data_IF_462664423029
#
_entry.id   IF_462664423029
#
_cell.length_a   1.000
_cell.length_b   1.000
_cell.length_c   1.000
_cell.angle_alpha   90.00
_cell.angle_beta   90.00
_cell.angle_gamma   90.00
#
_symmetry.space_group_name_H-M   'P 1'
#
loop_
_entity.id
_entity.type
_entity.pdbx_description
1 polymer ?
#
# COMPACT_ATOMS: atom_id res chain seq x y z
N UNK A 1 2.97 4.32 -15.88
CA UNK A 1 1.45 3.98 -15.88
C UNK A 1 0.70 2.58 -15.63
N UNK A 2 -0.05 1.94 -15.54
CA UNK A 2 -0.76 0.70 -15.48
C UNK A 2 -0.67 -0.20 -16.58
N UNK A 3 -0.84 0.73 -17.83
CA UNK A 3 -0.30 -0.44 -19.17
C UNK A 3 1.22 -0.86 -18.90
N UNK A 4 2.20 -0.45 -18.54
CA UNK A 4 4.06 -0.73 -19.16
C UNK A 4 3.27 -2.06 -18.40
N UNK A 5 3.66 -3.15 -18.78
CA UNK A 5 3.88 -4.69 -18.83
C UNK A 5 5.31 -4.83 -17.89
N UNK A 6 5.83 -3.93 -17.82
CA UNK A 6 7.57 -4.17 -16.67
C UNK A 6 7.72 -2.34 -16.42
N UNK A 7 8.62 -2.23 -15.10
CA UNK A 7 9.21 -0.69 -14.45
C UNK A 7 10.16 -1.38 -14.09
N UNK A 8 11.34 -0.19 -14.39
CA UNK A 8 12.44 -0.05 -14.46
C UNK A 8 12.96 -0.07 -12.72
N UNK A 9 13.54 -0.78 -11.81
CA UNK A 9 13.79 -0.25 -10.47
C UNK A 9 15.18 -0.36 -10.31
N UNK A 10 16.04 -0.12 -11.48
CA UNK A 10 17.76 -0.19 -12.04
C UNK A 10 18.08 1.24 -10.90
N UNK A 11 19.31 1.47 -10.57
CA UNK A 11 19.87 2.63 -9.49
C UNK A 11 21.05 2.95 -9.92
N UNK A 12 21.35 4.32 -10.34
CA UNK A 12 21.23 5.16 -9.36
C UNK A 12 19.53 5.60 -9.70
N UNK A 13 18.51 6.48 -8.32
CA UNK A 13 17.21 6.89 -8.78
C UNK A 13 17.88 8.34 -9.50
N UNK A 14 16.82 8.88 -10.26
CA UNK A 14 16.50 9.79 -11.10
C UNK A 14 16.52 11.50 -10.14
N UNK A 15 16.65 12.85 -10.56
CA UNK A 15 16.59 13.69 -9.46
C UNK A 15 15.39 14.16 -9.28
N UNK A 16 14.12 13.63 -9.77
CA UNK A 16 12.81 13.71 -9.04
C UNK A 16 12.33 12.47 -8.24
N UNK A 17 13.02 11.35 -7.97
CA UNK A 17 12.53 10.20 -7.60
C UNK A 17 12.73 10.03 -6.01
N UNK A 18 12.07 9.36 -4.83
CA UNK A 18 12.55 9.06 -3.67
C UNK A 18 12.80 7.38 -3.50
N UNK A 19 13.98 6.89 -3.20
CA UNK A 19 14.63 5.51 -3.22
C UNK A 19 13.81 5.34 -1.54
N UNK A 20 13.43 4.16 -1.55
CA UNK A 20 12.54 3.35 -0.78
C UNK A 20 13.72 1.65 -0.16
N UNK A 21 13.79 2.20 0.83
CA UNK A 21 14.49 0.64 1.49
C UNK A 21 13.37 -0.43 2.43
N UNK A 22 12.76 -1.05 1.00
CA UNK A 22 11.90 -1.98 1.69
C UNK A 22 11.55 -2.83 2.71
N UNK A 23 10.81 -2.47 3.76
CA UNK A 23 10.73 -3.60 4.78
C UNK A 23 9.48 -4.61 4.94
N UNK A 24 8.23 -4.34 4.45
CA UNK A 24 6.98 -5.29 4.11
C UNK A 24 6.48 -4.65 3.25
N UNK A 25 5.69 -5.16 2.16
CA UNK A 25 4.48 -4.83 1.18
C UNK A 25 3.10 -5.69 1.96
N UNK A 26 2.40 -5.19 1.43
CA UNK A 26 0.76 -5.04 2.22
C UNK A 26 0.21 -5.67 0.84
N UNK A 27 0.15 -7.17 0.23
CA UNK A 27 -0.84 -7.14 -1.13
C UNK A 27 -2.29 -6.78 -1.26
N UNK A 28 -2.67 -6.79 -2.27
CA UNK A 28 -4.32 -6.59 -2.05
C UNK A 28 -4.74 -8.46 -1.55
N UNK A 29 -5.74 -8.04 -0.82
CA UNK A 29 -6.13 -9.27 -0.02
C UNK A 29 -6.76 -10.26 -1.89
N UNK A 30 -7.39 -9.76 -2.62
CA UNK A 30 -7.98 -11.11 -4.03
C UNK A 30 -6.68 -11.49 -4.22
N UNK A 31 -5.23 -10.90 -4.63
CA UNK A 31 -3.77 -11.08 -4.89
C UNK A 31 -3.31 -11.93 -4.15
N UNK A 32 -3.47 -11.75 -2.71
CA UNK A 32 -3.13 -12.50 -1.44
C UNK A 32 -3.64 -14.43 -1.85
N UNK A 33 -5.04 -14.23 -1.29
CA UNK A 33 -5.41 -15.24 -1.81
C UNK A 33 -5.31 -16.05 -2.61
N UNK A 34 -5.43 -15.64 -3.84
CA UNK A 34 -5.13 -16.20 -5.25
C UNK A 34 -3.74 -16.93 -5.28
N UNK A 35 -2.59 -16.25 -4.77
CA UNK A 35 -1.66 -16.74 -4.86
C UNK A 35 -1.57 -17.87 -3.51
N UNK A 36 -2.02 -17.58 -2.58
CA UNK A 36 -1.91 -18.92 -1.52
C UNK A 36 -2.61 -19.93 -2.26
N UNK A 37 -3.69 -19.79 -2.50
CA UNK A 37 -4.75 -21.06 -3.53
C UNK A 37 -3.85 -21.27 -4.33
N UNK A 38 -3.10 -20.97 -5.12
CA UNK A 38 -2.19 -21.36 -6.29
C UNK A 38 -1.01 -22.50 -6.02
N UNK A 39 -0.46 -21.55 -4.42
CA UNK A 39 0.80 -22.66 -4.11
C UNK A 39 0.25 -23.48 -2.97
N UNK A 40 -1.12 -23.75 -2.57
CA UNK A 40 -1.62 -24.68 -1.66
C UNK A 40 -1.06 -24.43 -0.59
N UNK A 41 -1.15 -23.04 0.43
CA UNK A 41 -0.90 -22.25 1.36
C UNK A 41 1.09 -22.56 2.09
N UNK A 42 1.89 -22.95 0.70
CA UNK A 42 3.24 -23.64 0.96
C UNK A 42 3.82 -21.90 1.38
N UNK A 43 4.74 -21.52 2.40
CA UNK A 43 5.01 -20.63 2.79
C UNK A 43 6.26 -20.29 1.25
N UNK A 44 7.44 -21.06 1.10
CA UNK A 44 8.47 -20.98 0.47
C UNK A 44 7.88 -21.13 -1.21
N UNK A 45 6.50 -21.74 -1.29
CA UNK A 45 6.21 -21.57 -2.97
C UNK A 45 5.29 -20.55 -2.95
N UNK A 46 4.84 -19.40 -2.12
CA UNK A 46 4.33 -18.16 -2.25
C UNK A 46 5.48 -17.26 -2.30
N UNK A 47 6.47 -17.49 -1.46
CA UNK A 47 7.65 -16.59 -1.19
C UNK A 47 8.37 -16.56 -2.76
N UNK A 48 8.56 -17.82 -3.68
CA UNK A 48 9.16 -17.65 -5.47
C UNK A 48 7.99 -16.87 -5.96
N UNK A 49 6.87 -17.12 -5.89
CA UNK A 49 5.70 -16.78 -6.58
C UNK A 49 5.85 -15.23 -6.77
N UNK A 50 5.74 -14.80 -5.43
CA UNK A 50 6.20 -13.34 -5.51
C UNK A 50 7.26 -12.61 -5.78
N UNK A 51 8.13 -13.33 -5.74
CA UNK A 51 9.54 -12.98 -6.08
C UNK A 51 9.53 -13.47 -7.64
N UNK A 52 9.14 -14.10 -8.46
CA UNK A 52 9.14 -14.16 -9.64
C UNK A 52 8.66 -13.22 -10.56
N UNK A 53 7.10 -12.63 -9.64
CA UNK A 53 6.03 -11.75 -10.13
C UNK A 53 7.32 -10.53 -10.19
N UNK A 54 7.35 -9.99 -9.34
CA UNK A 54 8.77 -8.79 -9.08
C UNK A 54 9.46 -8.86 -10.15
N UNK A 55 10.59 -10.09 -9.83
CA UNK A 55 11.65 -10.11 -10.80
C UNK A 55 11.40 -9.80 -12.73
N UNK A 56 10.16 -10.60 -13.10
CA UNK A 56 9.65 -10.33 -14.28
C UNK A 56 9.03 -9.37 -14.69
N UNK A 57 8.82 -8.10 -13.54
CA UNK A 57 7.84 -6.93 -14.11
C UNK A 57 8.16 -5.66 -13.56
N UNK A 58 9.82 -6.00 -12.55
CA UNK A 58 9.85 -4.99 -11.79
C UNK A 58 8.98 -3.90 -10.76
N UNK A 59 8.54 -4.76 -10.76
CA UNK A 59 7.11 -4.49 -9.52
C UNK A 59 6.10 -5.46 -9.38
N UNK A 60 5.31 -5.46 -8.26
CA UNK A 60 4.56 -6.20 -7.31
C UNK A 60 2.88 -5.96 -8.27
N UNK A 61 3.03 -6.62 -9.42
CA UNK A 61 1.30 -6.68 -10.23
C UNK A 61 0.74 -8.24 -10.64
N UNK A 62 0.57 -8.42 -9.54
CA UNK A 62 -0.51 -10.18 -10.38
C UNK A 62 -1.32 -10.51 -10.96
N UNK A 63 -0.17 -10.85 -12.27
CA UNK A 63 -1.06 -11.48 -13.82
C UNK A 63 -2.63 -11.96 -13.51
N UNK A 64 -2.79 -12.13 -12.52
CA UNK A 64 -4.05 -13.61 -12.44
C UNK A 64 -4.83 -12.21 -11.73
N UNK A 65 -4.99 -11.12 -11.11
CA UNK A 65 -5.75 -10.37 -10.57
C UNK A 65 -5.97 -8.91 -10.65
N UNK A 66 -4.69 -8.50 -11.30
CA UNK A 66 -4.08 -7.06 -12.26
C UNK A 66 -3.85 -6.27 -11.05
N UNK A 67 -3.81 -6.67 -9.41
CA UNK A 67 -3.82 -5.73 -8.45
C UNK A 67 -2.15 -5.76 -8.10
N UNK A 68 -2.17 -4.90 -6.77
CA UNK A 68 -0.80 -5.04 -6.39
C UNK A 68 -0.63 -4.52 -4.70
N UNK A 69 -1.09 -3.32 -4.03
CA UNK A 69 -1.24 -3.74 -2.99
C UNK A 69 -0.33 -2.18 -2.53
N UNK A 70 0.63 -2.34 -1.42
CA UNK A 70 1.08 -1.03 -0.58
C UNK A 70 2.48 -1.50 -0.18
N UNK A 71 3.36 -0.71 -0.01
CA UNK A 71 4.85 -1.16 0.68
C UNK A 71 4.53 -0.10 2.21
N UNK A 72 5.22 -0.56 3.13
CA UNK A 72 5.98 -0.11 3.63
C UNK A 72 7.69 0.18 4.20
N UNK A 73 8.55 1.14 3.76
CA UNK A 73 9.63 0.78 4.11
C UNK A 73 10.34 2.38 4.82
N UNK A 74 11.78 2.99 4.72
CA UNK A 74 12.47 4.01 5.21
C UNK A 74 12.72 4.55 3.66
N UNK A 75 12.92 6.05 3.65
CA UNK A 75 13.53 6.94 2.79
C UNK A 75 14.91 6.51 3.13
N UNK A 76 15.62 6.16 1.77
CA UNK A 76 17.03 5.59 1.85
C UNK A 76 17.64 6.92 1.17
N UNK A 77 17.25 7.72 -0.11
CA UNK A 77 17.51 8.61 -0.97
C UNK A 77 16.22 9.47 -1.07
N UNK A 78 16.93 10.83 -1.29
CA UNK A 78 15.86 12.11 -1.90
C UNK A 78 16.29 12.27 -2.96
N UNK A 79 15.75 12.39 -3.52
CA UNK A 79 16.41 13.12 -5.34
C UNK A 79 16.51 15.07 -5.12
N UNK A 80 17.44 15.36 -5.84
CA UNK A 80 17.49 16.56 -5.77
C UNK A 80 16.26 17.66 -6.17
N UNK A 81 15.51 17.34 -6.76
CA UNK A 81 14.62 17.78 -7.81
C UNK A 81 12.88 17.05 -7.00
N UNK A 82 13.09 16.06 -6.20
CA UNK A 82 12.05 15.76 -5.46
C UNK A 82 11.15 17.02 -4.97
N UNK A 83 9.61 16.91 -4.97
CA UNK A 83 8.98 17.74 -4.20
C UNK A 83 9.35 18.18 -2.80
N UNK A 84 9.37 19.32 -2.47
CA UNK A 84 9.72 19.82 -1.57
C UNK A 84 8.41 19.00 -0.50
N UNK A 85 8.92 18.66 0.58
CA UNK A 85 7.86 17.88 1.48
C UNK A 85 9.07 17.65 3.09
N UNK A 86 8.22 17.54 4.07
CA UNK A 86 8.67 17.20 5.69
C UNK A 86 9.36 15.89 5.64
N UNK A 87 10.27 15.39 4.38
CA UNK A 87 10.96 14.08 4.81
C UNK A 87 12.26 14.02 4.80
N UNK A 88 13.05 13.20 5.39
CA UNK A 88 14.36 13.13 5.51
C UNK A 88 14.54 11.20 5.54
N UNK A 89 15.89 11.05 5.08
CA UNK A 89 16.41 9.89 4.75
C UNK A 89 16.47 9.18 6.37
N UNK A 90 15.66 7.91 6.15
CA UNK A 90 15.54 7.27 7.58
C UNK A 90 13.84 7.22 7.97
N UNK A 91 13.49 8.68 7.73
CA UNK A 91 11.92 8.54 7.88
C UNK A 91 11.08 7.27 7.49
N UNK A 92 10.27 6.75 8.01
CA UNK A 92 9.23 5.99 7.74
C UNK A 92 8.02 5.73 7.10
N UNK A 93 7.73 5.37 6.19
CA UNK A 93 6.87 5.73 5.11
C UNK A 93 6.05 4.70 4.60
N UNK A 94 4.58 5.26 4.49
CA UNK A 94 3.58 3.86 3.50
C UNK A 94 3.63 4.38 2.19
N UNK A 95 3.58 3.47 1.00
CA UNK A 95 2.96 4.31 0.11
C UNK A 95 1.68 3.96 -0.30
N UNK A 96 1.16 5.37 -0.91
CA UNK A 96 -0.26 5.05 -0.77
C UNK A 96 -0.84 4.99 -2.43
N UNK A 97 -0.07 4.64 -3.40
CA UNK A 97 0.52 4.39 -4.34
C UNK A 97 0.26 2.60 -4.86
N UNK A 98 -0.84 2.15 -5.83
CA UNK A 98 -0.11 0.73 -5.59
C UNK A 98 0.90 0.69 -6.59
N UNK A 99 1.80 -0.83 -5.72
CA UNK A 99 2.63 -1.75 -6.41
C UNK A 99 2.92 -2.17 -7.63
N UNK A 100 1.39 -2.01 -8.20
CA UNK A 100 1.78 -1.54 -9.76
C UNK A 100 2.17 -1.19 -10.15
N UNK A 101 2.31 0.26 -10.08
CA UNK A 101 2.97 1.36 -10.31
C UNK A 101 4.22 2.08 -9.78
N UNK A 102 4.82 1.26 -9.01
CA UNK A 102 6.21 1.43 -8.16
C UNK A 102 7.00 0.49 -9.06
N UNK A 103 8.08 1.22 -9.24
CA UNK A 103 9.16 0.12 -9.17
C UNK A 103 9.87 -0.71 -8.18
N UNK A 104 9.99 -1.79 -8.06
CA UNK A 104 10.22 -2.39 -7.17
C UNK A 104 11.18 -3.85 -7.53
N UNK A 105 12.83 -4.26 -6.45
CA UNK A 105 13.17 -4.53 -6.80
C UNK A 105 13.16 -5.13 -5.34
N UNK A 106 13.16 -6.68 -5.23
CA UNK A 106 13.35 -7.38 -4.34
C UNK A 106 14.98 -8.82 -3.69
N UNK A 107 15.08 -8.39 -2.89
CA UNK A 107 16.63 -8.90 -2.49
C UNK A 107 16.41 -10.19 -1.74
N UNK A 108 15.20 -10.19 -0.73
CA UNK A 108 14.62 -10.88 0.32
C UNK A 108 12.95 -11.03 0.19
N UNK A 109 12.70 -12.62 0.29
CA UNK A 109 11.26 -12.45 1.05
C UNK A 109 11.26 -13.63 2.44
N UNK A 110 10.82 -12.69 3.64
CA UNK A 110 10.60 -12.91 4.95
C UNK A 110 9.01 -13.91 4.71
N UNK A 111 8.74 -13.83 6.22
CA UNK A 111 7.44 -14.94 6.21
C UNK A 111 6.33 -13.68 5.97
N UNK A 112 5.29 -14.49 5.65
CA UNK A 112 4.15 -14.47 4.65
C UNK A 112 2.65 -14.29 6.02
N UNK A 113 2.17 -13.43 6.42
CA UNK A 113 1.00 -13.24 6.73
C UNK A 113 -0.39 -12.97 6.05
N UNK A 114 -1.21 -14.32 5.24
CA UNK A 114 -2.00 -14.50 4.44
C UNK A 114 -3.09 -14.01 5.18
N UNK A 115 -3.16 -13.58 6.51
CA UNK A 115 -4.76 -13.28 7.13
C UNK A 115 -4.61 -11.60 6.95
N UNK A 116 -3.51 -11.38 7.57
CA UNK A 116 -2.94 -9.71 7.19
C UNK A 116 -2.91 -9.36 6.04
N UNK A 117 -2.89 -10.09 5.20
CA UNK A 117 -2.14 -9.82 3.27
C UNK A 117 -0.81 -9.19 3.66
N UNK A 118 0.42 -9.54 4.69
CA UNK A 118 1.68 -8.52 4.70
C UNK A 118 2.48 -9.78 4.09
N UNK A 119 3.59 -9.38 3.62
CA UNK A 119 4.83 -9.96 3.75
C UNK A 119 5.96 -9.37 3.77
N UNK A 120 6.78 -10.01 5.02
CA UNK A 120 8.06 -9.55 5.23
C UNK A 120 9.19 -9.24 4.12
N UNK A 121 9.85 -8.29 3.56
CA UNK A 121 10.51 -8.20 2.35
C UNK A 121 11.84 -7.37 2.62
N UNK A 122 12.35 -7.74 1.92
CA UNK A 122 13.69 -6.49 1.61
C UNK A 122 14.07 -5.99 0.30
N UNK A 123 14.77 -4.96 0.24
CA UNK A 123 14.85 -4.54 -1.45
C UNK A 123 14.66 -3.22 -1.62
N UNK A 124 14.87 -2.45 -2.55
CA UNK A 124 14.24 -1.25 -2.81
C UNK A 124 13.14 -1.15 -3.64
N UNK A 125 12.22 0.37 -3.92
CA UNK A 125 11.24 0.52 -4.64
C UNK A 125 11.62 1.77 -4.81
N UNK A 126 11.03 2.47 -6.39
CA UNK A 126 11.32 4.02 -6.34
C UNK A 126 10.11 4.50 -6.38
N UNK A 127 9.66 5.72 -5.71
CA UNK A 127 8.44 6.36 -5.98
C UNK A 127 8.69 7.44 -6.73
N UNK A 128 7.72 7.87 -7.91
CA UNK A 128 7.85 8.93 -9.03
C UNK A 128 7.32 9.88 -7.63
N UNK A 129 8.05 11.36 -8.42
CA UNK A 129 7.68 12.80 -7.94
C UNK A 129 5.85 12.82 -7.87
N UNK A 130 5.03 12.20 -8.73
CA UNK A 130 3.88 12.26 -7.75
C UNK A 130 3.06 11.35 -7.65
N UNK A 131 3.79 10.36 -6.97
CA UNK A 131 3.09 9.23 -5.83
C UNK A 131 3.37 9.73 -4.68
N UNK A 132 1.86 9.55 -4.24
CA UNK A 132 1.61 9.64 -2.49
C UNK A 132 2.26 8.72 -1.96
N UNK A 133 2.39 9.25 -0.35
CA UNK A 133 2.65 8.41 0.76
C UNK A 133 2.54 9.18 1.94
N UNK A 134 2.23 8.37 2.64
CA UNK A 134 2.06 8.66 4.16
C UNK A 134 3.53 8.73 5.23
N UNK A 135 4.33 9.92 5.95
CA UNK A 135 5.03 9.68 6.82
C UNK A 135 4.42 8.33 8.21
N UNK A 136 5.20 7.74 8.54
CA UNK A 136 4.43 7.46 9.78
C UNK A 136 5.17 7.87 10.96
N UNK A 137 4.06 7.97 12.23
CA UNK A 137 4.70 8.16 13.32
C UNK A 137 5.28 7.47 13.94
N UNK A 138 6.30 7.40 14.75
CA UNK A 138 7.12 6.03 15.51
C UNK A 138 6.53 5.58 16.18
N UNK A 139 5.47 6.72 16.94
CA UNK A 139 4.45 5.20 18.10
C UNK A 139 3.23 4.41 17.53
N UNK A 140 3.08 4.63 15.96
CA UNK A 140 2.10 3.87 14.94
C UNK A 140 2.62 2.42 15.04
N UNK A 141 2.35 1.13 15.07
CA UNK A 141 2.94 -0.23 14.71
C UNK A 141 2.42 -0.21 13.41
N UNK A 142 4.00 -0.56 12.64
CA UNK A 142 3.65 -0.71 11.13
C UNK A 142 2.75 -1.69 10.92
N UNK A 143 2.18 -2.40 11.60
CA UNK A 143 1.16 -3.25 11.06
C UNK A 143 -0.04 -2.75 10.92
N UNK A 144 -0.34 -1.80 12.23
CA UNK A 144 -1.72 -1.33 11.84
C UNK A 144 -1.64 0.23 10.85
N UNK A 145 -0.36 0.71 10.70
CA UNK A 145 -0.01 1.49 9.71
C UNK A 145 -0.45 0.69 7.96
N UNK A 146 -0.09 0.08 8.26
CA UNK A 146 -0.32 -0.72 6.76
C UNK A 146 -1.95 -1.12 6.81
N UNK A 147 -2.37 -1.98 7.43
CA UNK A 147 -3.75 -1.71 7.62
C UNK A 147 -5.08 -0.71 6.98
N UNK A 148 -4.27 0.67 7.69
CA UNK A 148 -5.04 1.78 7.60
C UNK A 148 -4.67 2.32 6.22
N UNK A 149 -3.06 2.45 5.64
CA UNK A 149 -3.31 3.08 4.64
C UNK A 149 -3.41 2.41 3.30
N UNK A 150 -3.82 0.89 3.28
CA UNK A 150 -4.20 -0.13 2.22
C UNK A 150 -5.64 0.34 2.03
N UNK A 151 -6.55 1.11 2.47
CA UNK A 151 -7.57 1.37 2.72
C UNK A 151 -8.41 2.77 2.64
N UNK A 152 -7.15 3.81 3.22
CA UNK A 152 -7.41 5.02 3.86
C UNK A 152 -8.12 6.08 2.66
N UNK A 153 -7.81 5.78 0.99
CA UNK A 153 -8.96 6.14 0.39
C UNK A 153 -10.27 6.48 0.55
N UNK A 154 -11.31 5.24 0.90
CA UNK A 154 -12.47 5.20 0.89
C UNK A 154 -12.66 6.13 1.84
N UNK A 155 -12.42 6.10 3.36
CA UNK A 155 -13.00 6.89 4.31
C UNK A 155 -12.34 8.60 4.19
N UNK A 156 -11.16 8.49 3.47
CA UNK A 156 -11.01 9.95 3.12
C UNK A 156 -11.90 11.07 2.44
N UNK A 157 -12.31 10.24 1.38
CA UNK A 157 -13.84 10.62 0.03
C UNK A 157 -15.12 10.78 1.59
N UNK A 158 -14.98 9.48 1.91
CA UNK A 158 -16.57 10.23 3.25
C UNK A 158 -15.98 10.61 3.66
N UNK A 159 -15.10 11.32 4.41
CA UNK A 159 -14.67 12.42 5.48
C UNK A 159 -15.01 13.80 4.73
N UNK A 160 -14.68 13.95 3.64
CA UNK A 160 -14.95 14.69 2.57
C UNK A 160 -16.00 15.33 2.21
N UNK A 161 -16.99 14.32 1.80
CA UNK A 161 -18.40 14.47 1.23
C UNK A 161 -19.34 14.41 1.95
N UNK A 162 -19.40 13.68 3.00
CA UNK A 162 -20.63 13.51 4.43
C UNK A 162 -20.58 15.17 5.26
N UNK A 163 -21.61 15.08 5.14
CA UNK A 163 -22.63 16.51 5.86
C UNK A 163 -23.39 16.49 6.96
N UNK A 164 -23.52 17.28 7.95
CA UNK A 164 -24.02 17.22 8.85
C UNK A 164 -26.21 16.62 8.85
N UNK A 165 -26.52 16.18 9.27
CA UNK A 165 -27.86 16.21 8.71
C UNK A 165 -28.17 15.23 7.61
N UNK A 166 -27.30 14.27 7.32
CA UNK A 166 -27.47 13.68 6.26
C UNK A 166 -27.41 12.19 6.24
N UNK A 167 -27.85 10.81 5.67
CA UNK A 167 -28.24 9.62 6.14
C UNK A 167 -26.70 9.32 4.64
N UNK A 168 -26.16 8.56 5.45
CA UNK A 168 -24.62 7.85 4.74
C UNK A 168 -25.04 5.89 4.98
N UNK A 169 -24.94 5.17 3.92
CA UNK A 169 -25.25 4.53 3.92
C UNK A 169 -23.59 3.35 3.49
N UNK A 170 -23.24 2.60 3.92
CA UNK A 170 -21.74 2.10 3.81
C UNK A 170 -22.22 0.61 3.13
N UNK A 171 -22.16 0.09 2.14
CA UNK A 171 -22.26 -0.77 1.99
C UNK A 171 -20.92 -2.37 2.01
N UNK A 172 -20.92 -2.85 2.77
CA UNK A 172 -19.59 -4.06 2.99
C UNK A 172 -18.75 -3.05 4.81
N UNK A 173 -18.95 -4.27 5.84
CA UNK A 173 -18.83 -3.35 6.63
C UNK A 173 -17.02 -4.53 7.12
N UNK A 174 -16.47 -4.65 5.91
CA UNK A 174 -14.83 -4.83 5.99
C UNK A 174 -14.05 -3.35 6.65
N UNK A 175 -12.67 -3.66 6.64
CA UNK A 175 -12.02 -2.52 6.79
C UNK A 175 -12.14 -1.23 6.36
N UNK A 176 -11.99 -1.52 4.95
CA UNK A 176 -12.35 0.07 4.75
C UNK A 176 -13.79 0.70 5.16
N UNK A 177 -15.16 -0.38 4.91
CA UNK A 177 -16.01 -0.22 5.38
C UNK A 177 -16.19 0.15 6.91
N UNK A 178 -15.86 -0.39 8.25
CA UNK A 178 -15.56 0.46 9.00
C UNK A 178 -15.05 1.53 9.31
N UNK A 179 -13.54 1.74 8.94
CA UNK A 179 -12.99 3.30 8.77
C UNK A 179 -14.33 4.13 7.90
N UNK A 180 -14.76 4.12 7.14
CA UNK A 180 -15.39 4.57 6.21
C UNK A 180 -16.95 5.02 7.43
N UNK A 181 -17.61 4.37 8.21
CA UNK A 181 -18.53 4.48 9.01
C UNK A 181 -17.83 5.29 10.09
N UNK A 182 -16.72 5.50 10.18
CA UNK A 182 -16.12 6.45 11.52
C UNK A 182 -15.90 7.74 11.00
N UNK A 183 -15.40 7.48 9.64
CA UNK A 183 -15.52 9.01 8.87
C UNK A 183 -16.93 9.59 8.52
N UNK A 184 -17.91 8.98 8.24
CA UNK A 184 -18.92 9.82 8.15
C UNK A 184 -19.54 10.16 9.19
N UNK A 185 -19.26 9.44 10.67
CA UNK A 185 -19.65 9.71 12.03
C UNK A 185 -18.57 11.31 12.32
N UNK A 186 -17.39 11.07 12.10
CA UNK A 186 -16.63 12.56 11.76
C UNK A 186 -17.11 13.44 11.55
N UNK A 187 -17.75 13.50 10.24
CA UNK A 187 -17.67 14.52 9.71
C UNK A 187 -18.88 15.01 9.92
N UNK A 188 -20.27 13.78 10.14
CA UNK A 188 -21.55 14.62 10.70
C UNK A 188 -22.10 15.05 12.11
N UNK A 189 -21.17 14.55 12.97
CA UNK A 189 -21.60 15.14 13.76
C UNK A 189 -22.87 13.91 14.31
N UNK A 190 -23.27 14.55 15.75
CA UNK A 190 -24.80 14.01 16.31
C UNK A 190 -25.95 14.44 15.41
N UNK A 191 -25.40 15.14 14.34
CA UNK A 191 -26.93 15.38 13.41
C UNK A 191 -27.14 14.91 11.87
N UNK A 192 -26.43 13.69 12.34
CA UNK A 192 -26.78 12.87 10.61
C UNK A 192 -27.19 11.02 11.47
N UNK A 193 -27.54 10.25 10.14
CA UNK A 193 -27.29 9.16 10.27
C UNK A 193 -26.74 8.38 9.51
N UNK A 194 -26.03 6.91 10.50
CA UNK A 194 -24.82 6.35 9.54
C UNK A 194 -25.05 4.89 9.60
N UNK A 195 -25.41 4.23 8.53
CA UNK A 195 -25.76 2.67 8.32
C UNK A 195 -24.75 2.16 8.07
N UNK A 196 -24.13 0.90 8.18
CA UNK A 196 -23.29 0.23 7.93
C UNK A 196 -24.38 -1.44 7.69
N UNK A 197 -24.53 -1.96 6.61
CA UNK A 197 -24.78 -3.11 5.52
C UNK A 197 -23.41 -4.34 5.50
#
# INVERSE_FOLDING_TARGET
>A
PQPAERLDPSLPIRANELLIAVEALNLDSSSMRQIAESCGHDQARMQARIGDIVRSRGKMHNPVTGSGGVLIGRVAEIGAEFPDCDLKVGDVICTLVSLSLTPLALTGIGAIDVAASRVEASGHAILFASGLFAKLPADLPQQTAMALCDVAGAPGHVLKMAQPGQIVCVLGTGRAGLLSLCAARQAMGQSGTVIGL
#
